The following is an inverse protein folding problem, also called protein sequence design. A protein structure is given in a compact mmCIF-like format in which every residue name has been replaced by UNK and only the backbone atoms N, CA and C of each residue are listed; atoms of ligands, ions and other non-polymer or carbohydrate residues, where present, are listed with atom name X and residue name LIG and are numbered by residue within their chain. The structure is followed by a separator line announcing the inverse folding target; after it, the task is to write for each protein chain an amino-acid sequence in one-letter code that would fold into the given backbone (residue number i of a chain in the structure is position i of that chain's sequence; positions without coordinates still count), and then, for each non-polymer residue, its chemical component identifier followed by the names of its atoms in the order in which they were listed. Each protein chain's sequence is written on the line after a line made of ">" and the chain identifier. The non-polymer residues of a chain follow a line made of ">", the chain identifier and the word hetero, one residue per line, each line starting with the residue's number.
data_IF_926312122141
#
_entry.id   IF_926312122141
#
_cell.length_a   1.000
_cell.length_b   1.000
_cell.length_c   1.000
_cell.angle_alpha   90.00
_cell.angle_beta   90.00
_cell.angle_gamma   90.00
#
_symmetry.space_group_name_H-M   'P 1'
#
loop_
_entity.id
_entity.type
_entity.pdbx_description
1 polymer ?
#
# COMPACT_ATOMS: atom_id res chain seq x y z
N UNK A 1 1.49 15.10 -9.38
CA UNK A 1 0.94 14.60 -8.12
C UNK A 1 1.33 15.76 -7.38
N UNK A 2 0.33 16.10 -6.73
CA UNK A 2 0.44 17.16 -5.48
C UNK A 2 1.10 16.61 -4.65
N UNK A 3 1.01 16.92 -3.06
CA UNK A 3 2.30 16.57 -2.24
C UNK A 3 0.85 15.88 -1.60
N UNK A 4 -0.47 16.35 -1.50
CA UNK A 4 -1.67 15.73 -0.70
C UNK A 4 -2.35 14.70 -1.04
N UNK A 5 -1.74 14.72 -2.27
CA UNK A 5 -2.73 13.47 -3.37
C UNK A 5 -1.53 12.32 -2.95
N UNK A 6 -0.14 12.39 -3.04
CA UNK A 6 0.97 11.87 -2.58
C UNK A 6 0.64 10.95 -1.46
N UNK A 7 0.60 11.92 -0.66
CA UNK A 7 0.24 11.30 0.78
C UNK A 7 -1.03 10.70 1.30
N UNK A 8 -1.85 11.28 0.61
CA UNK A 8 -3.19 10.45 0.45
C UNK A 8 -3.42 8.75 0.02
N UNK A 9 -2.27 8.77 -1.16
CA UNK A 9 -2.00 7.65 -1.84
C UNK A 9 -1.68 6.72 -0.86
N UNK A 10 0.33 6.99 -0.76
CA UNK A 10 0.71 6.20 0.42
C UNK A 10 -0.42 5.65 1.58
N UNK A 11 -1.27 6.24 1.91
CA UNK A 11 -2.34 6.30 3.24
C UNK A 11 -2.88 5.29 3.05
N UNK A 12 -3.84 5.73 1.72
CA UNK A 12 -4.47 4.81 1.28
C UNK A 12 -4.07 3.41 0.96
N UNK A 13 -3.28 3.12 0.51
CA UNK A 13 -2.46 1.73 -0.19
C UNK A 13 -2.26 1.46 1.36
N UNK A 14 -1.94 1.91 2.36
CA UNK A 14 -1.10 1.18 3.22
C UNK A 14 -2.51 0.72 3.63
N UNK A 15 -3.65 1.28 4.15
CA UNK A 15 -5.20 0.94 5.11
C UNK A 15 -5.95 -0.43 4.02
N UNK A 16 -5.78 -0.05 2.38
CA UNK A 16 -6.55 -1.26 2.04
C UNK A 16 -5.24 -2.87 1.85
N UNK A 17 -4.13 -2.50 1.73
CA UNK A 17 -3.31 -3.53 2.60
C UNK A 17 -3.53 -4.15 3.89
N UNK A 18 -3.52 -3.47 4.85
CA UNK A 18 -4.13 -4.08 6.29
C UNK A 18 -5.49 -4.34 6.24
N UNK A 19 -6.34 -3.92 5.81
CA UNK A 19 -7.96 -4.14 5.53
C UNK A 19 -7.73 -5.38 4.75
N UNK A 20 -7.02 -5.95 3.52
CA UNK A 20 -6.82 -7.04 3.00
C UNK A 20 -6.88 -8.41 3.81
N UNK A 21 -5.50 -7.65 5.11
CA UNK A 21 -4.89 -9.00 5.31
C UNK A 21 -6.17 -9.52 6.73
N UNK A 22 -6.53 -8.21 6.94
CA UNK A 22 -7.46 -8.40 8.73
C UNK A 22 -8.66 -9.76 8.01
N UNK A 23 -9.13 -8.73 6.58
CA UNK A 23 -10.57 -9.08 6.40
C UNK A 23 -9.97 -10.39 5.29
N UNK A 24 -9.21 -10.83 4.58
CA UNK A 24 -9.03 -12.03 3.94
C UNK A 24 -8.59 -12.77 4.95
N UNK A 25 -7.79 -12.65 6.67
CA UNK A 25 -8.15 -13.55 6.97
C UNK A 25 -9.04 -14.23 7.95
N UNK A 26 -9.91 -13.19 8.34
CA UNK A 26 -11.35 -13.73 8.78
C UNK A 26 -12.47 -14.45 8.15
N UNK A 27 -12.32 -13.72 6.73
CA UNK A 27 -13.23 -14.22 6.11
C UNK A 27 -12.89 -15.68 5.48
N UNK A 28 -11.79 -16.07 5.07
CA UNK A 28 -11.27 -17.40 5.24
C UNK A 28 -10.64 -17.72 3.03
N UNK A 29 -10.88 -16.34 2.49
CA UNK A 29 -10.68 -16.19 1.42
C UNK A 29 -9.72 -16.72 0.94
N UNK A 30 -8.37 -16.94 1.41
CA UNK A 30 -6.98 -17.86 1.63
C UNK A 30 -6.63 -18.22 2.70
N UNK A 31 -5.41 -18.87 2.38
CA UNK A 31 -4.89 -19.85 3.79
C UNK A 31 -4.36 -18.55 4.52
N UNK A 32 -4.14 -18.21 5.72
CA UNK A 32 -3.75 -16.65 6.67
C UNK A 32 -2.33 -16.26 6.04
N UNK A 33 -1.11 -17.72 5.41
CA UNK A 33 0.09 -17.25 5.31
C UNK A 33 -0.11 -16.25 4.09
N UNK A 34 -0.68 -17.14 3.13
CA UNK A 34 -1.05 -16.59 1.56
C UNK A 34 -1.61 -15.11 1.69
N UNK A 35 -2.51 -14.80 2.11
CA UNK A 35 -3.31 -13.17 2.30
C UNK A 35 -2.40 -12.45 2.87
N UNK A 36 -1.28 -12.75 3.91
CA UNK A 36 -0.44 -11.93 4.46
C UNK A 36 0.52 -11.54 3.22
N UNK A 37 0.99 -12.70 2.90
CA UNK A 37 2.28 -12.52 1.83
C UNK A 37 1.46 -11.52 0.38
N UNK A 38 0.71 -11.71 0.14
CA UNK A 38 -0.39 -10.89 -0.90
C UNK A 38 -0.43 -9.71 -0.17
N UNK A 39 -1.05 -9.35 0.88
CA UNK A 39 -0.82 -8.03 1.42
C UNK A 39 0.52 -7.11 1.39
N UNK A 40 1.29 -8.02 1.88
CA UNK A 40 2.82 -7.26 1.63
C UNK A 40 3.25 -6.99 0.90
N UNK A 41 3.04 -8.03 -0.69
CA UNK A 41 3.39 -7.64 -1.59
C UNK A 41 2.96 -6.36 -2.33
N UNK A 42 1.61 -6.58 -2.10
CA UNK A 42 0.66 -5.39 -3.11
C UNK A 42 1.82 -4.16 -2.47
N UNK A 43 1.81 -3.84 -1.19
CA UNK A 43 1.97 -2.89 -0.36
C UNK A 43 3.18 -2.38 -0.77
N UNK A 44 4.86 -3.26 -1.14
CA UNK A 44 5.45 -2.78 -1.11
C UNK A 44 5.78 -2.52 -2.82
N UNK A 45 4.91 -3.61 -3.72
CA UNK A 45 4.92 -2.88 -5.03
C UNK A 45 4.56 -1.82 -5.37
N UNK A 46 3.25 -1.34 -4.87
CA UNK A 46 2.32 -0.59 -5.34
C UNK A 46 3.24 0.85 -4.21
N UNK A 47 3.58 0.79 -3.24
CA UNK A 47 4.30 1.55 -1.98
C UNK A 47 5.92 2.32 -3.08
N UNK A 48 6.72 1.16 -3.29
CA UNK A 48 7.33 1.00 -4.29
C UNK A 48 7.39 1.84 -5.49
N UNK A 49 6.62 1.80 -6.75
CA UNK A 49 5.99 2.73 -7.45
C UNK A 49 5.64 3.91 -7.35
N UNK A 50 5.08 4.31 -6.42
CA UNK A 50 4.50 5.61 -5.81
C UNK A 50 5.74 6.48 -5.36
N UNK A 51 6.48 5.75 -4.72
CA UNK A 51 8.15 6.56 -4.44
C UNK A 51 8.67 6.90 -5.96
N UNK A 52 9.13 5.63 -6.83
CA UNK A 52 9.74 5.74 -7.77
C UNK A 52 9.11 6.84 -8.46
N UNK A 53 8.11 6.71 -8.84
CA UNK A 53 7.19 8.00 -9.90
C UNK A 53 7.20 9.15 -9.38
N UNK A 54 6.80 9.39 -7.91
CA UNK A 54 6.21 10.52 -7.12
C UNK A 54 6.79 11.18 -5.73
N UNK A 55 7.76 10.22 -5.39
CA UNK A 55 8.66 10.49 -4.46
C UNK A 55 10.04 11.73 -4.67
N UNK A 56 10.08 11.47 -5.52
CA UNK A 56 11.39 12.31 -5.50
C UNK A 56 10.68 14.05 -5.67
N UNK A 57 9.58 14.26 -5.98
CA UNK A 57 9.13 15.24 -6.85
C UNK A 57 8.33 16.18 -4.83
N UNK A 58 7.95 14.80 -4.34
CA UNK A 58 7.38 15.36 -3.31
C UNK A 58 8.49 15.64 -2.06
N UNK A 59 9.18 15.29 -2.18
CA UNK A 59 10.77 15.47 -0.89
C UNK A 59 11.79 16.25 -1.34
N UNK A 60 11.15 16.70 -2.59
CA UNK A 60 12.20 17.86 -3.06
C UNK A 60 11.39 19.25 -2.66
N UNK A 61 10.14 19.31 -1.53
CA UNK A 61 9.24 20.48 -1.83
C UNK A 61 9.15 20.20 -0.54
N UNK A 62 9.50 19.31 0.33
CA UNK A 62 9.53 19.60 1.91
C UNK A 62 11.19 19.70 2.30
#
# INVERSE_FOLDING_TARGET
>A
MSDKVFEWSLTSLSVAALLWMILGGIFGILGTAWVIIIGLIVWIVGGGALLYFWGKDYMSRV
#
